data_IF_371313682285
#
_entry.id   IF_371313682285
#
_cell.length_a   1.000
_cell.length_b   1.000
_cell.length_c   1.000
_cell.angle_alpha   90.00
_cell.angle_beta   90.00
_cell.angle_gamma   90.00
#
_symmetry.space_group_name_H-M   'P 1'
#
loop_
_entity.id
_entity.type
_entity.pdbx_description
1 polymer ?
#
# COMPACT_ATOMS: atom_id res chain seq x y z
N UNK A 1 3.85 -2.42 20.94
CA UNK A 1 2.80 -1.46 19.55
C UNK A 1 2.90 -0.78 20.01
N UNK A 2 1.84 -0.05 20.45
CA UNK A 2 1.52 1.46 20.60
C UNK A 2 2.73 2.35 20.93
N UNK A 3 4.05 1.69 21.75
CA UNK A 3 5.16 2.73 21.78
C UNK A 3 6.13 2.44 20.57
N UNK A 4 6.12 1.37 19.94
CA UNK A 4 6.86 1.29 18.53
C UNK A 4 6.26 2.24 17.41
N UNK A 5 4.84 2.62 17.46
CA UNK A 5 4.02 2.98 16.56
C UNK A 5 4.24 4.65 16.74
N UNK A 6 4.63 5.05 18.31
CA UNK A 6 4.98 5.83 18.87
C UNK A 6 6.16 6.62 18.36
N UNK A 7 6.82 5.78 18.54
CA UNK A 7 8.35 6.26 18.64
C UNK A 7 8.63 6.50 17.03
N UNK A 8 7.59 5.45 15.94
CA UNK A 8 8.08 5.39 14.20
C UNK A 8 7.28 6.55 13.77
N UNK A 9 6.57 7.54 14.76
CA UNK A 9 5.79 8.61 14.25
C UNK A 9 4.29 8.40 13.25
N UNK A 10 3.91 7.22 13.74
CA UNK A 10 2.64 6.46 13.04
C UNK A 10 1.31 7.36 13.64
N UNK A 11 1.78 7.53 15.27
CA UNK A 11 0.67 7.64 15.82
C UNK A 11 1.09 8.79 16.79
N UNK A 12 -0.11 9.75 17.10
CA UNK A 12 -0.16 10.51 18.35
C UNK A 12 -1.29 10.55 19.47
N UNK A 13 -0.92 10.95 20.35
CA UNK A 13 -2.36 11.33 21.46
C UNK A 13 -3.13 12.21 21.05
N UNK A 14 -4.42 12.08 21.16
CA UNK A 14 -5.44 12.65 20.89
C UNK A 14 -6.65 13.03 21.74
N UNK A 15 -7.27 13.86 21.34
CA UNK A 15 -8.44 14.26 21.98
C UNK A 15 -9.52 14.71 21.33
N UNK A 16 -9.78 13.86 20.25
CA UNK A 16 -10.56 13.72 19.26
C UNK A 16 -12.28 13.16 19.87
N UNK A 17 -13.20 13.86 19.48
CA UNK A 17 -14.88 13.41 19.65
C UNK A 17 -14.92 12.30 19.06
N UNK A 18 -13.89 11.33 17.85
CA UNK A 18 -14.05 10.08 17.07
C UNK A 18 -13.33 8.93 17.93
N UNK A 19 -13.99 8.08 18.27
CA UNK A 19 -13.02 6.50 18.31
C UNK A 19 -13.54 5.83 17.87
N UNK A 20 -12.47 5.16 17.62
CA UNK A 20 -12.67 3.38 16.29
C UNK A 20 -12.34 2.35 17.71
N UNK A 21 -12.78 1.35 17.89
CA UNK A 21 -12.27 0.21 18.70
C UNK A 21 -11.15 -0.24 17.73
N UNK A 22 -10.30 -0.89 18.67
CA UNK A 22 -8.81 -1.95 18.15
C UNK A 22 -9.55 -3.18 18.29
N UNK A 23 -9.37 -4.05 17.33
CA UNK A 23 -9.53 -5.36 17.20
C UNK A 23 -8.00 -5.70 17.00
N UNK A 24 -6.95 -7.08 17.63
CA UNK A 24 -6.14 -8.22 17.54
C UNK A 24 -6.55 -9.14 16.82
N UNK A 25 -5.61 -9.26 15.23
CA UNK A 25 -5.95 -10.68 14.49
C UNK A 25 -5.03 -11.34 14.91
N UNK A 26 -4.87 -12.94 14.76
CA UNK A 26 -3.69 -13.27 15.06
C UNK A 26 -3.46 -13.98 13.40
N UNK A 27 -2.24 -13.48 12.94
CA UNK A 27 -1.49 -14.23 11.87
C UNK A 27 -1.26 -15.81 11.59
N UNK A 28 -1.33 -16.03 10.42
CA UNK A 28 -0.86 -17.50 10.30
C UNK A 28 0.06 -18.14 10.75
N UNK A 29 1.52 -17.08 10.91
CA UNK A 29 2.72 -17.54 11.67
C UNK A 29 2.68 -16.90 13.59
N UNK A 30 1.29 -16.85 13.81
CA UNK A 30 1.35 -16.64 15.73
C UNK A 30 1.72 -15.74 15.67
N UNK A 31 1.71 -14.49 15.35
CA UNK A 31 2.15 -12.62 15.09
C UNK A 31 0.63 -11.96 15.24
N UNK A 32 0.51 -11.36 16.44
CA UNK A 32 -0.67 -10.15 16.51
C UNK A 32 -0.80 -9.24 15.00
N UNK A 33 -2.11 -8.87 14.42
CA UNK A 33 -1.76 -7.60 13.89
C UNK A 33 -2.88 -6.56 14.68
N UNK A 34 -2.57 -5.90 14.80
CA UNK A 34 -3.14 -4.50 14.99
C UNK A 34 -3.85 -3.71 14.20
N UNK A 35 -5.43 -3.92 14.37
CA UNK A 35 -6.13 -3.82 13.30
C UNK A 35 -7.18 -2.41 14.15
N UNK A 36 -7.55 -1.55 13.73
CA UNK A 36 -8.86 -0.77 14.08
C UNK A 36 -10.19 -0.58 13.19
N UNK A 37 -11.12 -1.12 13.92
CA UNK A 37 -12.05 -1.27 13.13
C UNK A 37 -12.89 0.01 12.92
N UNK A 38 -13.00 0.37 11.75
CA UNK A 38 -13.52 1.64 10.63
C UNK A 38 -14.58 1.41 10.25
N UNK A 39 -15.04 0.31 10.37
CA UNK A 39 -16.64 -0.41 10.02
C UNK A 39 -17.48 0.94 9.97
N UNK A 40 -17.70 1.30 10.97
CA UNK A 40 -18.85 2.52 11.29
C UNK A 40 -18.68 3.89 11.12
N UNK A 41 -17.01 4.13 10.82
CA UNK A 41 -16.65 5.70 10.04
C UNK A 41 -16.46 5.14 8.58
N UNK A 42 -16.59 3.92 7.94
CA UNK A 42 -16.87 3.90 6.64
C UNK A 42 -18.01 4.50 5.89
N UNK A 43 -19.25 3.98 6.85
CA UNK A 43 -20.63 4.02 6.36
C UNK A 43 -20.65 5.86 6.60
N UNK A 44 -20.10 6.24 7.49
CA UNK A 44 -20.62 7.62 6.96
C UNK A 44 -19.71 8.58 6.28
N UNK A 45 -19.12 8.29 5.59
CA UNK A 45 -18.59 8.48 4.64
C UNK A 45 -18.38 8.24 2.92
N UNK A 46 -18.35 9.52 2.67
CA UNK A 46 -18.29 9.45 0.72
C UNK A 46 -17.45 8.12 0.65
N UNK A 47 -17.85 7.59 -0.79
CA UNK A 47 -17.03 6.16 -0.60
C UNK A 47 -16.60 7.01 -2.34
N UNK A 48 -15.26 6.36 -2.29
CA UNK A 48 -14.44 7.10 -3.72
C UNK A 48 -14.66 5.74 -4.35
N UNK A 49 -15.43 5.65 -5.78
CA UNK A 49 -15.56 5.10 -6.49
C UNK A 49 -14.65 4.96 -7.65
N UNK A 50 -13.35 4.97 -7.08
CA UNK A 50 -11.95 5.42 -8.00
C UNK A 50 -11.85 3.88 -8.61
N UNK A 51 -11.22 3.39 -10.09
CA UNK A 51 -11.57 2.39 -10.54
C UNK A 51 -10.52 1.98 -10.30
N UNK A 52 -10.13 0.63 -9.43
CA UNK A 52 -9.03 -0.47 -9.55
C UNK A 52 -8.75 -0.78 -10.56
N UNK A 53 -7.56 -1.02 -11.25
CA UNK A 53 -7.60 -1.68 -12.84
C UNK A 53 -8.15 -2.97 -12.51
N UNK A 54 -8.43 -3.79 -13.52
CA UNK A 54 -9.10 -5.17 -13.47
C UNK A 54 -7.81 -5.87 -13.91
N UNK A 55 -7.55 -7.01 -12.89
CA UNK A 55 -6.64 -7.86 -13.13
C UNK A 55 -6.66 -8.00 -14.98
N UNK A 56 -7.45 -8.85 -15.34
CA UNK A 56 -7.82 -9.09 -16.63
C UNK A 56 -7.59 -8.24 -17.64
N UNK A 57 -7.93 -6.94 -17.23
CA UNK A 57 -7.28 -6.07 -18.75
C UNK A 57 -5.98 -5.58 -18.71
N UNK A 58 -4.65 -6.35 -17.99
CA UNK A 58 -3.61 -6.30 -17.36
C UNK A 58 -3.01 -7.34 -17.50
N UNK A 59 -3.61 -8.74 -18.32
CA UNK A 59 -2.97 -9.88 -18.78
C UNK A 59 -2.53 -9.52 -19.95
N UNK A 60 -2.88 -9.25 -20.98
CA UNK A 60 -2.68 -9.02 -22.82
C UNK A 60 -1.35 -9.30 -22.38
N UNK A 61 -0.50 -7.66 -21.77
CA UNK A 61 0.87 -7.65 -21.47
C UNK A 61 1.91 -8.28 -21.34
N UNK A 62 1.11 -9.36 -20.44
CA UNK A 62 1.97 -10.75 -20.45
C UNK A 62 2.58 -11.44 -21.31
N UNK A 63 1.72 -11.56 -22.05
CA UNK A 63 1.54 -12.53 -23.18
C UNK A 63 2.98 -12.73 -24.08
N UNK A 64 4.02 -11.95 -23.94
CA UNK A 64 5.03 -11.80 -24.84
C UNK A 64 6.59 -11.60 -23.70
N UNK A 65 6.27 -12.04 -22.37
CA UNK A 65 7.18 -11.29 -21.29
C UNK A 65 7.71 -12.88 -21.02
N UNK A 66 9.13 -12.45 -20.36
CA UNK A 66 9.98 -13.33 -20.38
C UNK A 66 10.48 -13.48 -18.75
N UNK A 67 10.55 -12.30 -18.19
CA UNK A 67 11.19 -12.02 -17.50
C UNK A 67 10.33 -10.89 -16.21
N UNK A 68 10.28 -11.61 -14.88
CA UNK A 68 9.69 -11.00 -14.18
C UNK A 68 10.34 -10.41 -12.47
N UNK A 69 9.56 -9.35 -12.07
CA UNK A 69 9.93 -8.76 -10.82
C UNK A 69 9.29 -8.38 -9.79
N UNK A 70 8.90 -8.65 -8.97
CA UNK A 70 7.51 -8.33 -7.93
C UNK A 70 8.09 -7.43 -6.98
N UNK A 71 7.43 -6.31 -6.91
CA UNK A 71 7.81 -5.64 -5.65
C UNK A 71 7.03 -5.06 -4.94
N UNK A 72 6.50 -4.76 -3.35
CA UNK A 72 5.68 -4.85 -2.47
C UNK A 72 6.55 -3.87 -1.84
N UNK A 73 5.40 -2.78 -1.48
CA UNK A 73 6.36 -1.72 -0.57
C UNK A 73 5.64 -1.83 0.48
N UNK A 74 6.70 -1.27 1.24
CA UNK A 74 6.16 -1.47 2.68
C UNK A 74 5.31 -0.83 3.31
N UNK A 75 4.65 -1.16 3.75
CA UNK A 75 2.85 -0.44 3.57
C UNK A 75 2.48 0.60 4.38
N UNK A 76 1.56 1.23 4.03
CA UNK A 76 1.47 2.52 5.03
C UNK A 76 1.77 3.58 5.96
N UNK A 77 3.15 3.37 5.61
CA UNK A 77 3.66 4.72 6.53
C UNK A 77 3.82 6.36 5.78
N UNK A 78 3.59 6.20 4.26
CA UNK A 78 3.67 7.45 3.54
C UNK A 78 2.94 8.36 3.21
N UNK A 79 1.09 8.00 3.07
CA UNK A 79 0.75 9.10 3.21
C UNK A 79 -0.02 9.43 4.04
N UNK A 80 0.18 10.93 4.34
CA UNK A 80 -0.06 11.84 5.60
C UNK A 80 -1.54 12.35 5.36
N UNK A 81 -2.25 11.96 6.46
CA UNK A 81 -3.44 11.94 6.43
C UNK A 81 -3.82 14.04 6.15
N UNK A 82 -4.90 14.24 5.62
CA UNK A 82 -5.15 15.77 6.01
C UNK A 82 -5.35 15.96 7.21
N UNK A 83 -4.71 17.23 7.56
CA UNK A 83 -4.69 17.48 9.16
C UNK A 83 -6.70 17.22 9.47
N UNK A 84 -7.37 17.94 8.98
CA UNK A 84 -8.82 18.03 8.85
C UNK A 84 -9.16 16.78 9.18
N UNK A 85 -9.20 15.53 8.66
CA UNK A 85 -9.70 13.77 8.84
C UNK A 85 -8.24 13.08 9.75
N UNK A 86 -7.59 13.46 10.62
CA UNK A 86 -7.06 13.02 11.13
C UNK A 86 -7.73 12.47 12.65
N UNK A 87 -8.50 13.65 12.88
CA UNK A 87 -9.65 13.26 14.01
C UNK A 87 -9.97 11.97 14.08
N UNK A 88 -10.61 12.16 12.55
CA UNK A 88 -11.25 10.63 12.67
C UNK A 88 -10.74 9.38 12.88
N UNK A 89 -9.51 9.41 12.49
CA UNK A 89 -8.49 8.29 12.55
C UNK A 89 -8.33 7.98 14.29
N UNK A 90 -9.18 8.66 15.18
CA UNK A 90 -8.97 8.06 16.50
C UNK A 90 -9.40 6.73 17.10
N UNK A 91 -8.37 6.14 17.72
CA UNK A 91 -8.98 4.83 18.61
C UNK A 91 -8.57 4.72 20.20
N UNK A 92 -9.28 4.35 20.33
CA UNK A 92 -8.96 4.02 22.12
C UNK A 92 -7.90 2.52 22.55
N UNK A 93 -7.08 2.56 23.34
CA UNK A 93 -6.75 1.38 24.08
C UNK A 93 -6.75 1.54 25.53
N UNK A 94 -6.40 0.80 26.11
CA UNK A 94 -6.06 0.81 27.95
C UNK A 94 -5.62 2.02 28.44
N UNK A 95 -4.23 2.46 27.56
CA UNK A 95 -3.29 3.19 27.77
C UNK A 95 -3.94 5.00 27.17
N UNK A 96 -5.15 4.89 26.81
CA UNK A 96 -5.58 6.28 26.25
C UNK A 96 -6.00 6.12 24.84
N UNK A 97 -6.64 7.30 24.31
CA UNK A 97 -7.10 7.90 22.52
C UNK A 97 -5.49 8.14 21.97
N UNK A 98 -5.11 7.52 21.31
CA UNK A 98 -4.61 8.29 19.99
C UNK A 98 -5.04 8.51 18.40
N UNK A 99 -4.48 9.05 17.79
CA UNK A 99 -4.68 9.17 16.34
C UNK A 99 -3.77 9.01 15.26
N UNK A 100 -4.03 7.97 14.14
CA UNK A 100 -2.87 8.22 13.37
C UNK A 100 -2.31 9.34 12.73
N UNK A 101 -1.10 9.63 12.08
CA UNK A 101 -0.77 10.61 11.43
C UNK A 101 -0.70 10.43 10.08
N UNK A 102 -0.76 9.03 9.61
CA UNK A 102 -0.16 8.83 8.69
C UNK A 102 -1.55 7.62 8.03
N UNK A 103 -2.15 7.35 6.94
CA UNK A 103 -3.53 6.85 6.41
C UNK A 103 -3.47 5.32 7.18
N UNK A 104 -4.16 4.75 8.11
CA UNK A 104 -4.15 3.41 8.57
C UNK A 104 -4.79 2.67 7.79
N UNK A 105 -4.64 1.59 7.92
CA UNK A 105 -5.54 0.07 7.21
C UNK A 105 -7.19 0.58 8.09
N UNK A 106 -7.89 -0.60 7.26
CA UNK A 106 -8.89 -0.09 7.53
C UNK A 106 -10.14 1.15 7.17
N UNK A 107 -9.58 1.70 6.72
CA UNK A 107 -10.05 3.15 5.81
C UNK A 107 -10.70 2.91 4.07
N UNK A 108 -11.96 2.92 4.30
CA UNK A 108 -12.86 2.32 2.73
C UNK A 108 -11.69 2.86 1.29
N UNK A 109 -11.68 4.30 1.74
CA UNK A 109 -11.23 4.99 0.19
C UNK A 109 -9.15 5.02 0.42
N UNK A 110 -8.91 4.26 1.36
CA UNK A 110 -7.30 4.04 1.65
C UNK A 110 -6.69 3.60 0.56
N UNK A 111 -7.41 2.34 -0.30
CA UNK A 111 -6.86 1.89 -1.67
C UNK A 111 -6.89 2.57 -2.76
N UNK A 112 -7.89 3.27 -3.09
CA UNK A 112 -8.42 4.36 -4.01
C UNK A 112 -7.26 5.09 -4.17
N UNK A 113 -7.22 5.84 -2.98
CA UNK A 113 -6.03 6.75 -2.80
C UNK A 113 -4.64 6.74 -3.07
N UNK A 114 -4.34 5.32 -2.46
CA UNK A 114 -2.89 4.39 -3.12
C UNK A 114 -2.67 4.32 -4.55
N UNK A 115 -4.06 3.63 -5.20
CA UNK A 115 -3.84 3.49 -6.39
C UNK A 115 -3.69 4.88 -7.62
N UNK A 116 -3.87 6.06 -6.82
CA UNK A 116 -3.96 7.00 -7.69
C UNK A 116 -2.34 7.90 -7.42
N UNK A 117 -1.96 7.56 -6.17
CA UNK A 117 -0.44 7.76 -5.69
C UNK A 117 0.58 6.98 -6.83
N UNK A 118 0.16 5.60 -7.16
CA UNK A 118 1.12 4.50 -7.45
C UNK A 118 0.84 5.34 -9.13
N UNK A 119 -0.28 5.44 -9.84
CA UNK A 119 -0.46 5.67 -11.28
C UNK A 119 0.27 7.38 -11.45
N UNK A 120 0.09 7.89 -10.69
CA UNK A 120 0.73 9.28 -10.33
C UNK A 120 2.52 8.96 -10.25
N UNK A 121 3.13 8.37 -9.93
CA UNK A 121 4.59 7.90 -9.69
C UNK A 121 4.88 7.19 -10.72
N UNK A 122 4.19 6.57 -11.27
CA UNK A 122 4.82 5.62 -12.36
C UNK A 122 4.09 5.68 -13.60
N UNK A 123 3.34 7.07 -13.75
CA UNK A 123 3.27 7.77 -15.32
C UNK A 123 4.11 7.54 -16.23
N UNK A 124 3.76 6.78 -17.08
CA UNK A 124 4.61 6.45 -18.23
C UNK A 124 4.99 5.29 -18.20
N UNK A 125 5.36 4.51 -17.21
CA UNK A 125 5.79 3.16 -17.05
C UNK A 125 4.46 2.02 -16.98
N UNK A 126 3.35 2.59 -16.75
CA UNK A 126 2.79 1.76 -16.39
C UNK A 126 1.73 0.83 -17.48
N UNK A 127 1.50 0.11 -17.97
CA UNK A 127 1.40 -0.32 -19.36
C UNK A 127 2.48 -1.29 -20.73
N UNK A 128 3.49 -0.23 -20.46
CA UNK A 128 5.11 -0.51 -21.02
C UNK A 128 6.20 -1.38 -20.22
N UNK A 129 6.61 -0.96 -18.88
CA UNK A 129 7.74 -1.21 -18.36
C UNK A 129 6.89 -1.97 -16.84
N UNK A 130 5.70 -1.62 -16.59
CA UNK A 130 5.23 -2.11 -14.93
C UNK A 130 3.44 -2.12 -15.00
N UNK A 131 2.88 -2.94 -14.33
CA UNK A 131 2.08 -3.15 -14.02
C UNK A 131 1.69 -2.69 -12.63
N UNK A 132 0.81 -2.07 -11.84
CA UNK A 132 0.93 -1.81 -10.15
C UNK A 132 -1.28 -2.32 -9.83
N UNK A 133 -1.13 -2.34 -8.70
CA UNK A 133 -2.21 -2.61 -8.07
C UNK A 133 -1.99 -2.56 -6.23
N UNK A 134 -2.41 -1.38 -6.19
CA UNK A 134 -2.24 -1.08 -4.57
C UNK A 134 -0.29 -0.87 -4.51
N UNK A 135 -0.20 -1.81 -3.46
CA UNK A 135 1.05 -2.24 -2.72
C UNK A 135 2.07 -3.21 -3.73
N UNK A 136 1.15 -3.78 -4.48
CA UNK A 136 2.02 -4.40 -5.62
C UNK A 136 2.73 -4.23 -6.95
N UNK A 137 3.51 -4.42 -7.17
CA UNK A 137 4.22 -3.86 -8.65
C UNK A 137 4.93 -5.18 -9.01
N UNK A 138 4.43 -5.14 -10.25
CA UNK A 138 5.13 -6.23 -11.41
C UNK A 138 5.98 -5.39 -12.30
N UNK A 139 6.99 -5.93 -12.32
CA UNK A 139 7.94 -5.32 -13.48
C UNK A 139 8.02 -6.52 -14.71
N UNK A 140 7.82 -6.31 -16.05
CA UNK A 140 8.01 -6.84 -16.77
C UNK A 140 9.33 -6.57 -18.18
N UNK A 141 10.19 -7.46 -19.23
CA UNK A 141 10.85 -7.58 -20.05
C UNK A 141 10.46 -8.64 -21.06
N UNK A 142 11.03 -8.62 -22.22
CA UNK A 142 10.87 -9.65 -22.78
C UNK A 142 12.32 -10.42 -22.80
N UNK A 143 12.96 -9.73 -22.91
CA UNK A 143 14.85 -9.72 -22.74
C UNK A 143 15.12 -9.31 -21.32
N UNK A 144 16.48 -9.91 -20.96
CA UNK A 144 16.98 -9.57 -19.64
C UNK A 144 17.44 -8.14 -19.56
N UNK A 145 18.25 -7.74 -20.72
CA UNK A 145 18.58 -6.20 -20.91
C UNK A 145 17.39 -5.38 -20.39
N UNK A 146 16.23 -5.44 -21.59
CA UNK A 146 14.76 -4.78 -20.90
C UNK A 146 14.28 -4.76 -20.24
N UNK A 147 14.07 -5.98 -19.12
CA UNK A 147 13.95 -6.03 -17.98
C UNK A 147 14.60 -5.35 -16.97
N UNK A 148 16.40 -5.35 -16.73
CA UNK A 148 17.10 -4.60 -16.31
C UNK A 148 16.57 -3.15 -16.17
N UNK A 149 16.49 -2.30 -17.57
CA UNK A 149 16.10 -1.09 -17.98
C UNK A 149 15.23 -0.40 -17.18
N UNK A 150 13.56 -1.65 -17.66
CA UNK A 150 12.57 -1.30 -16.90
C UNK A 150 12.40 -1.56 -14.96
N UNK A 151 13.42 -2.38 -14.58
CA UNK A 151 13.58 -2.65 -12.94
C UNK A 151 14.19 -0.72 -12.72
N UNK A 152 15.69 -0.77 -13.74
CA UNK A 152 15.56 0.85 -12.76
C UNK A 152 15.04 2.11 -12.92
N UNK A 153 14.61 2.06 -14.56
CA UNK A 153 13.54 3.29 -14.67
C UNK A 153 12.49 3.36 -13.26
N UNK A 154 11.60 1.85 -12.66
CA UNK A 154 10.74 2.21 -11.98
C UNK A 154 11.32 2.62 -10.43
N UNK A 155 12.75 1.57 -10.06
CA UNK A 155 13.15 1.66 -8.79
C UNK A 155 13.58 3.50 -8.54
N UNK A 156 14.25 4.33 -9.78
CA UNK A 156 14.15 5.41 -9.45
C UNK A 156 13.08 6.44 -9.37
N UNK A 157 11.51 6.09 -10.16
CA UNK A 157 10.29 6.63 -9.69
C UNK A 157 10.20 6.73 -8.06
N UNK A 158 10.23 5.40 -8.01
CA UNK A 158 9.76 5.08 -6.29
C UNK A 158 11.17 5.91 -5.35
N UNK A 159 12.55 5.81 -5.96
CA UNK A 159 13.18 6.46 -4.59
C UNK A 159 12.57 8.15 -4.73
N UNK A 160 12.23 8.74 -6.07
CA UNK A 160 12.08 10.06 -6.31
C UNK A 160 10.72 10.17 -5.66
N UNK A 161 10.04 9.68 -5.13
CA UNK A 161 8.72 9.50 -4.68
C UNK A 161 8.57 9.60 -3.38
N UNK A 162 9.93 9.15 -2.91
CA UNK A 162 10.30 8.60 -1.48
C UNK A 162 9.63 6.91 -1.13
N UNK A 163 9.41 6.67 -1.67
CA UNK A 163 8.65 5.45 -1.30
C UNK A 163 9.66 4.48 -1.07
N UNK A 164 9.25 3.14 -0.06
CA UNK A 164 9.87 2.24 0.20
C UNK A 164 9.71 1.16 0.01
N UNK A 165 10.43 0.21 -0.23
CA UNK A 165 9.88 -1.08 -1.18
C UNK A 165 10.38 -2.03 0.50
N UNK A 166 9.91 -2.98 0.77
CA UNK A 166 9.84 -4.60 2.04
C UNK A 166 10.97 -5.55 0.94
N UNK A 167 12.67 -5.59 1.03
CA UNK A 167 13.23 -6.31 0.28
C UNK A 167 13.18 -7.67 0.75
N UNK A 168 12.62 -8.16 1.83
CA UNK A 168 12.19 -9.35 2.19
C UNK A 168 11.10 -9.79 1.36
N UNK A 169 10.15 -9.00 0.69
CA UNK A 169 9.02 -9.33 -0.12
C UNK A 169 9.05 -9.30 -1.84
N UNK A 170 9.98 -8.58 -1.94
CA UNK A 170 10.87 -8.34 -3.58
C UNK A 170 11.23 -9.63 -3.46
N UNK A 171 10.86 -9.87 -5.51
CA UNK A 171 11.02 -11.26 -5.83
C UNK A 171 11.65 -10.52 -7.45
N UNK A 172 12.96 -10.82 -7.35
CA UNK A 172 13.62 -9.92 -8.80
C UNK A 172 14.08 -11.00 -9.64
N UNK A 173 14.06 -10.67 -10.91
CA UNK A 173 14.63 -11.56 -12.50
C UNK A 173 14.56 -12.49 -12.67
N UNK A 174 13.22 -12.78 -12.02
CA UNK A 174 12.49 -14.21 -12.29
C UNK A 174 11.99 -14.49 -13.70
N UNK A 175 11.61 -15.65 -14.32
CA UNK A 175 11.07 -16.15 -15.19
C UNK A 175 9.92 -16.78 -15.27
N UNK A 176 8.96 -16.72 -13.93
CA UNK A 176 7.99 -17.41 -13.43
C UNK A 176 8.10 -16.75 -12.06
N UNK A 177 6.64 -15.98 -11.83
CA UNK A 177 5.74 -15.47 -10.43
C UNK A 177 4.87 -15.78 -10.56
N UNK A 178 4.51 -16.06 -8.85
CA UNK A 178 2.66 -16.10 -8.69
C UNK A 178 2.49 -14.61 -8.38
N UNK A 179 1.60 -14.12 -8.83
CA UNK A 179 1.17 -12.90 -9.28
C UNK A 179 -0.49 -12.57 -9.01
N UNK A 180 -0.96 -12.18 -8.01
CA UNK A 180 -2.38 -11.86 -7.73
C UNK A 180 -3.28 -13.21 -7.56
N UNK A 181 -1.92 -14.52 -7.52
CA UNK A 181 -2.88 -15.79 -6.97
C UNK A 181 -3.14 -16.35 -8.73
N UNK A 182 -2.59 -15.83 -9.96
CA UNK A 182 -2.20 -16.42 -11.02
C UNK A 182 -0.48 -16.80 -11.18
#
# INVERSE_FOLDING_TARGET
>A
MIEGMVKDGVIEPSSSPWCSPVVLVKKKHGSMRFCVDYRRLNDVKKKDSYLLPRIDDTLDMLTSVNWFSTLDLKSGYWLQIDPKDKEKTAFSTGKGLWRFKVMPFGLCNAPATFERLMELVLTGLIGDACLVYLDDIIIVGRTFEEHLQNLERVLMKIQSANLKLSPKKCSLFKRQVIFWGI
#
